data_IF_167358092651
#
_entry.id   IF_167358092651
#
_cell.length_a   1.000
_cell.length_b   1.000
_cell.length_c   1.000
_cell.angle_alpha   90.00
_cell.angle_beta   90.00
_cell.angle_gamma   90.00
#
_symmetry.space_group_name_H-M   'P 1'
#
loop_
_entity.id
_entity.type
_entity.pdbx_description
1 polymer ?
#
# COMPACT_ATOMS: atom_id res chain seq x y z
N UNK A 1 -18.66 11.75 14.45
CA UNK A 1 -18.45 10.84 13.58
C UNK A 1 -18.34 10.64 12.14
N UNK A 2 -19.27 11.31 11.66
CA UNK A 2 -19.31 11.11 10.23
C UNK A 2 -18.33 12.18 9.66
N UNK A 3 -18.00 13.29 10.33
CA UNK A 3 -16.23 13.89 10.23
C UNK A 3 -14.85 13.26 10.26
N UNK A 4 -14.78 11.83 11.18
CA UNK A 4 -14.28 11.41 10.96
C UNK A 4 -13.97 10.21 10.07
N UNK A 5 -14.47 9.72 9.59
CA UNK A 5 -15.21 8.92 8.55
C UNK A 5 -14.74 9.49 7.07
N UNK A 6 -15.42 10.54 6.85
CA UNK A 6 -14.55 11.42 5.70
C UNK A 6 -13.37 12.09 6.02
N UNK A 7 -12.96 12.17 7.05
CA UNK A 7 -11.27 12.27 6.85
C UNK A 7 -10.56 11.18 6.52
N UNK A 8 -10.74 9.77 6.82
CA UNK A 8 -10.22 8.73 6.92
C UNK A 8 -10.67 8.16 5.63
N UNK A 9 -11.70 8.21 4.76
CA UNK A 9 -11.99 8.43 3.66
C UNK A 9 -10.71 8.83 2.48
N UNK A 10 -10.82 10.02 2.92
CA UNK A 10 -9.88 11.10 2.01
C UNK A 10 -8.58 10.36 2.13
N UNK A 11 -8.14 10.47 3.06
CA UNK A 11 -6.74 9.69 3.46
C UNK A 11 -6.98 8.65 2.53
N UNK A 12 -7.74 7.84 2.95
CA UNK A 12 -7.32 6.34 2.26
C UNK A 12 -7.27 6.15 0.74
N UNK A 13 -8.20 7.45 -0.12
CA UNK A 13 -8.62 8.18 -1.65
C UNK A 13 -7.26 8.13 -1.70
N UNK A 14 -6.36 9.30 -1.03
CA UNK A 14 -5.21 9.69 -1.68
C UNK A 14 -3.87 8.73 -1.96
N UNK A 15 -4.17 7.94 -0.73
CA UNK A 15 -2.85 6.74 -1.06
C UNK A 15 -2.98 5.61 -2.16
N UNK A 16 -4.69 5.55 -2.39
CA UNK A 16 -4.85 4.74 -3.32
C UNK A 16 -4.19 5.62 -4.92
N UNK A 17 -4.68 6.78 -4.77
CA UNK A 17 -4.29 7.52 -5.99
C UNK A 17 -2.79 7.74 -6.37
N UNK A 18 -1.99 7.84 -5.38
CA UNK A 18 -0.71 8.14 -5.08
C UNK A 18 -0.10 6.43 -5.70
N UNK A 19 -0.66 5.27 -4.91
CA UNK A 19 -0.12 3.96 -5.04
C UNK A 19 -0.17 4.00 -6.91
N UNK A 20 -1.34 4.15 -7.72
CA UNK A 20 -1.79 3.89 -8.48
C UNK A 20 -0.96 4.82 -9.53
N UNK A 21 -0.58 5.86 -9.39
CA UNK A 21 1.14 7.26 -10.19
C UNK A 21 1.92 6.19 -9.57
N UNK A 22 2.28 5.70 -8.95
CA UNK A 22 3.73 4.84 -8.92
C UNK A 22 3.80 3.43 -9.27
N UNK A 23 2.04 2.82 -9.78
CA UNK A 23 2.33 1.67 -10.54
C UNK A 23 2.67 2.08 -11.99
N UNK A 24 2.32 3.28 -12.36
CA UNK A 24 2.35 3.73 -13.78
C UNK A 24 4.14 4.43 -14.23
N UNK A 25 4.45 4.99 -13.05
CA UNK A 25 5.71 4.93 -12.97
C UNK A 25 6.72 3.58 -13.15
N UNK A 26 6.00 2.68 -12.22
CA UNK A 26 7.33 1.51 -12.09
C UNK A 26 7.03 0.67 -13.56
N UNK A 27 5.93 0.65 -14.53
CA UNK A 27 5.79 0.30 -15.38
C UNK A 27 6.48 0.94 -16.86
N UNK A 28 6.55 2.26 -16.62
CA UNK A 28 7.37 2.84 -18.10
C UNK A 28 9.11 2.36 -17.31
N UNK A 29 9.50 2.42 -15.69
CA UNK A 29 10.76 1.84 -15.72
C UNK A 29 11.27 0.39 -16.11
N UNK A 30 10.18 -0.05 -15.93
CA UNK A 30 10.30 -1.64 -16.04
C UNK A 30 10.37 -1.85 -17.70
N UNK A 31 9.81 -1.15 -18.69
CA UNK A 31 9.65 -0.80 -20.17
C UNK A 31 11.04 -0.98 -20.69
N UNK A 32 11.87 0.67 -19.90
CA UNK A 32 12.88 0.65 -20.16
C UNK A 32 14.31 -0.34 -20.57
N UNK A 33 14.05 -0.55 -18.44
CA UNK A 33 14.77 -1.97 -18.49
C UNK A 33 15.01 -2.61 -19.68
N UNK A 34 13.93 -3.16 -20.29
CA UNK A 34 13.61 -4.27 -21.12
C UNK A 34 14.56 -3.67 -22.15
N UNK A 35 14.48 -2.28 -22.85
CA UNK A 35 14.78 -2.39 -23.89
C UNK A 35 16.59 -1.75 -23.81
N UNK A 36 16.84 -1.74 -23.14
CA UNK A 36 18.06 -1.24 -22.33
C UNK A 36 18.86 -2.98 -22.49
N UNK A 37 18.21 -3.65 -22.02
CA UNK A 37 18.43 -5.60 -21.88
C UNK A 37 19.12 -5.95 -23.56
N UNK A 38 18.80 -5.37 -24.57
CA UNK A 38 19.38 -5.72 -25.91
C UNK A 38 20.60 -4.81 -26.26
N UNK A 39 20.63 -4.24 -25.77
CA UNK A 39 21.76 -3.15 -26.49
C UNK A 39 23.39 -3.04 -25.22
N UNK A 40 23.50 -3.48 -24.30
CA UNK A 40 24.13 -3.69 -22.84
C UNK A 40 24.99 -5.50 -22.72
N UNK A 41 25.99 -5.15 -22.33
CA UNK A 41 26.89 -6.71 -22.51
C UNK A 41 26.32 -7.50 -21.06
N UNK A 42 27.24 -8.27 -20.39
CA UNK A 42 26.83 -9.08 -19.18
C UNK A 42 26.66 -8.72 -18.07
N UNK A 43 27.33 -8.05 -17.53
CA UNK A 43 27.24 -7.39 -16.67
C UNK A 43 26.51 -6.46 -16.09
N UNK A 44 25.64 -5.79 -17.48
CA UNK A 44 24.48 -4.90 -17.88
C UNK A 44 23.44 -5.59 -17.61
N UNK A 45 23.16 -6.61 -17.95
CA UNK A 45 21.90 -8.00 -17.72
C UNK A 45 21.93 -8.18 -16.34
N UNK A 46 23.06 -8.36 -15.74
CA UNK A 46 22.78 -8.78 -14.07
C UNK A 46 21.84 -7.51 -13.00
N UNK A 47 22.52 -6.15 -13.50
CA UNK A 47 22.17 -5.43 -13.09
C UNK A 47 20.49 -5.10 -13.55
N UNK A 48 20.63 -5.02 -14.73
CA UNK A 48 19.05 -4.69 -15.29
C UNK A 48 17.80 -5.98 -14.27
N UNK A 49 18.48 -7.12 -14.32
CA UNK A 49 17.47 -8.31 -13.68
C UNK A 49 17.32 -8.01 -12.21
N UNK A 50 18.37 -7.43 -11.60
CA UNK A 50 18.43 -6.96 -9.81
C UNK A 50 17.33 -5.78 -9.77
N UNK A 51 17.58 -4.99 -10.71
CA UNK A 51 16.15 -3.65 -10.73
C UNK A 51 15.35 -4.28 -10.63
N UNK A 52 14.69 -5.14 -11.91
CA UNK A 52 14.02 -5.55 -12.39
C UNK A 52 12.84 -6.27 -11.48
N UNK A 53 13.90 -7.48 -10.70
CA UNK A 53 13.45 -8.09 -9.48
C UNK A 53 13.00 -7.55 -7.86
N UNK A 54 14.21 -5.87 -7.70
CA UNK A 54 13.23 -4.90 -6.89
C UNK A 54 12.13 -4.17 -7.59
N UNK A 55 12.17 -4.09 -8.69
CA UNK A 55 10.92 -3.38 -9.48
C UNK A 55 9.65 -4.37 -9.02
N UNK A 56 9.39 -5.43 -8.80
CA UNK A 56 8.57 -6.58 -8.88
C UNK A 56 8.08 -6.42 -7.26
N UNK A 57 9.21 -6.58 -6.56
CA UNK A 57 8.80 -6.69 -5.05
C UNK A 57 8.19 -5.97 -4.58
N UNK A 58 8.77 -4.32 -5.20
CA UNK A 58 8.22 -2.97 -4.80
C UNK A 58 6.61 -2.70 -4.74
N UNK A 59 6.25 -3.53 -6.57
CA UNK A 59 4.92 -3.91 -6.85
C UNK A 59 4.04 -4.62 -6.11
N UNK A 60 4.61 -5.80 -5.81
CA UNK A 60 3.87 -6.55 -4.79
C UNK A 60 3.68 -5.83 -3.45
N UNK A 61 4.37 -5.12 -2.84
CA UNK A 61 4.02 -4.42 -1.88
C UNK A 61 2.96 -3.50 -1.83
N UNK A 62 3.17 -2.90 -3.17
CA UNK A 62 1.85 -1.76 -3.53
C UNK A 62 0.74 -2.33 -3.40
N UNK A 63 0.76 -3.27 -4.15
CA UNK A 63 -0.53 -4.41 -4.32
C UNK A 63 -1.27 -4.63 -3.30
N UNK A 64 -0.57 -5.45 -2.57
CA UNK A 64 -0.80 -5.55 -0.65
C UNK A 64 -1.74 -4.34 -0.40
N UNK A 65 -0.67 -3.00 0.03
CA UNK A 65 -1.25 -2.00 0.48
C UNK A 65 -2.35 -1.77 0.05
N UNK A 66 -2.55 -1.47 -1.87
CA UNK A 66 -3.83 -1.63 -2.11
C UNK A 66 -5.00 -2.22 -1.88
N UNK A 67 -5.06 -3.54 -1.40
CA UNK A 67 -5.86 -4.67 -1.45
C UNK A 67 -6.49 -4.19 0.44
N UNK A 68 -5.27 -4.08 0.97
CA UNK A 68 -5.72 -3.41 2.54
C UNK A 68 -6.28 -1.85 2.67
N UNK A 69 -6.36 -1.77 1.81
CA UNK A 69 -6.76 0.49 1.70
C UNK A 69 -7.96 0.27 1.14
N UNK A 70 -8.68 -0.97 0.38
CA UNK A 70 -9.95 -1.20 -0.10
C UNK A 70 -10.66 -1.56 0.76
N UNK A 71 -10.00 -2.56 1.76
CA UNK A 71 -10.67 -3.55 2.79
C UNK A 71 -11.18 -2.42 4.29
N UNK A 72 -10.30 -1.36 4.10
CA UNK A 72 -10.07 -0.22 4.86
C UNK A 72 -11.31 0.74 4.65
N UNK A 73 -11.65 1.04 3.69
CA UNK A 73 -13.09 1.97 3.02
C UNK A 73 -14.26 0.98 3.13
N UNK A 74 -13.92 -0.68 2.48
CA UNK A 74 -15.19 -1.29 2.91
C UNK A 74 -15.42 -1.53 4.56
N UNK A 75 -14.63 -1.07 5.30
CA UNK A 75 -15.34 -1.39 6.89
C UNK A 75 -15.52 -0.11 6.95
N UNK A 76 -14.75 1.35 6.74
CA UNK A 76 -15.96 2.24 6.89
C UNK A 76 -17.04 2.54 6.08
N UNK A 77 -17.33 1.67 5.03
CA UNK A 77 -18.85 1.40 4.46
C UNK A 77 -19.87 0.91 5.48
N UNK A 78 -19.20 -0.18 6.24
CA UNK A 78 -19.73 -1.10 7.32
C UNK A 78 -19.94 -0.91 8.49
N UNK A 79 -19.35 0.71 8.82
CA UNK A 79 -19.00 0.93 10.36
C UNK A 79 -18.28 0.49 11.17
N UNK A 80 -17.45 -0.14 10.69
CA UNK A 80 -16.66 -1.13 11.38
C UNK A 80 -15.08 -0.94 11.51
N UNK A 81 -14.89 0.46 11.20
CA UNK A 81 -13.78 1.55 10.74
C UNK A 81 -13.13 1.33 12.30
N UNK A 82 -11.63 1.59 12.82
CA UNK A 82 -11.41 1.74 13.73
C UNK A 82 -11.47 1.12 15.06
N UNK A 83 -12.10 -0.16 14.38
CA UNK A 83 -12.07 -1.14 16.07
C UNK A 83 -11.25 -2.11 15.86
N UNK A 84 -10.07 -2.94 16.49
CA UNK A 84 -9.57 -3.79 16.39
C UNK A 84 -9.89 -5.50 16.22
N UNK A 85 -9.74 -5.55 15.28
CA UNK A 85 -10.52 -7.38 14.82
C UNK A 85 -10.41 -8.48 15.89
N UNK A 86 -9.61 -8.32 16.88
CA UNK A 86 -9.00 -9.57 17.63
C UNK A 86 -10.21 -9.08 19.07
N UNK A 87 -9.96 -7.96 19.77
CA UNK A 87 -10.87 -7.79 20.33
C UNK A 87 -11.54 -6.76 20.52
N UNK A 88 -12.37 -5.83 19.37
CA UNK A 88 -13.26 -5.05 19.65
C UNK A 88 -13.09 -3.90 20.11
N UNK A 89 -12.15 -3.52 20.47
CA UNK A 89 -11.60 -2.61 21.41
C UNK A 89 -11.46 -1.04 19.82
N UNK A 90 -11.80 0.13 20.27
CA UNK A 90 -11.19 0.96 19.65
C UNK A 90 -9.68 1.47 19.48
N UNK A 91 -9.06 1.66 17.90
CA UNK A 91 -8.15 1.65 17.73
C UNK A 91 -7.71 3.21 18.02
N UNK A 92 -6.70 3.28 18.69
CA UNK A 92 -6.36 5.11 18.75
C UNK A 92 -5.78 5.83 17.21
N UNK A 93 -6.71 7.07 17.96
CA UNK A 93 -6.53 8.08 16.64
C UNK A 93 -5.70 8.34 15.90
N UNK A 94 -4.64 8.44 16.55
CA UNK A 94 -2.99 8.72 16.22
C UNK A 94 -2.31 7.84 15.49
N UNK A 95 -2.64 6.29 15.39
CA UNK A 95 -2.09 5.22 14.75
C UNK A 95 -3.17 5.02 13.77
N UNK A 96 -4.46 5.04 13.59
CA UNK A 96 -4.78 5.21 12.23
C UNK A 96 -4.91 6.67 11.56
N UNK A 97 -3.96 7.80 12.08
CA UNK A 97 -3.83 8.86 11.18
C UNK A 97 -2.59 8.61 10.44
N UNK A 98 -2.06 7.69 10.89
CA UNK A 98 -0.44 7.57 10.44
C UNK A 98 -0.42 6.18 9.49
N UNK A 99 -1.69 5.45 9.96
CA UNK A 99 -1.78 4.38 8.79
C UNK A 99 -3.14 3.68 9.05
N UNK A 100 -4.13 4.09 7.97
CA UNK A 100 -5.25 3.96 7.81
C UNK A 100 -5.83 1.70 8.07
N UNK A 101 -4.89 1.71 6.92
CA UNK A 101 -4.44 -0.02 7.16
C UNK A 101 -4.45 -0.66 8.54
N UNK A 102 -4.51 -0.25 10.05
CA UNK A 102 -4.65 -1.32 11.09
C UNK A 102 -5.38 -1.90 11.53
N UNK A 103 -5.71 -3.15 11.38
CA UNK A 103 -6.30 -3.59 11.96
C UNK A 103 -6.58 -4.33 13.70
N UNK A 104 -5.25 -4.16 14.36
CA UNK A 104 -5.19 -4.29 15.60
C UNK A 104 -4.90 -3.32 16.05
N UNK A 105 -5.30 -3.10 17.41
CA UNK A 105 -4.83 -2.49 19.02
C UNK A 105 -3.69 -2.78 19.21
N UNK A 106 -2.91 -2.04 19.98
CA UNK A 106 -1.42 -1.83 20.58
C UNK A 106 -1.39 -4.06 21.54
N UNK A 107 -2.32 -3.46 21.96
CA UNK A 107 -2.40 -4.99 22.94
C UNK A 107 -2.57 -6.21 22.03
N UNK A 108 -3.31 -6.35 21.50
CA UNK A 108 -3.45 -7.37 20.67
C UNK A 108 -2.12 -8.25 19.55
N UNK A 109 -1.56 -6.46 19.01
CA UNK A 109 -0.16 -6.13 18.13
C UNK A 109 0.74 -6.90 19.09
N UNK A 110 0.83 -6.68 20.34
CA UNK A 110 1.95 -7.31 21.23
C UNK A 110 1.91 -8.90 21.52
N UNK A 111 0.14 -9.45 21.47
CA UNK A 111 0.37 -10.45 21.54
C UNK A 111 -0.74 -10.78 22.74
#
# INVERSE_FOLDING_TARGET
MEAKFAKYKKLIELQLQELTAEDELGQSSQRTVKLDQQSVGRLSRMDALQSQAMAQAQQRRRDTLKTSLIAALQRLQEEEFGYCVDCGDAIEEARLSASPVILKCMSCLRG
#
